data_IF_152631234470
#
_entry.id   IF_152631234470
#
_cell.length_a   1.000
_cell.length_b   1.000
_cell.length_c   1.000
_cell.angle_alpha   90.00
_cell.angle_beta   90.00
_cell.angle_gamma   90.00
#
_symmetry.space_group_name_H-M   'P 1'
#
loop_
_entity.id
_entity.type
_entity.pdbx_description
1 polymer ?
#
# COMPACT_ATOMS: atom_id res chain seq x y z
N UNK A 1 -15.16 17.21 -3.51
CA UNK A 1 -15.28 15.91 -4.73
C UNK A 1 -14.01 15.37 -4.52
N UNK A 2 -14.73 13.47 -4.00
CA UNK A 2 -13.74 12.63 -3.90
C UNK A 2 -12.96 12.52 -4.88
N UNK A 3 -11.37 12.92 -5.07
CA UNK A 3 -10.52 12.60 -5.72
C UNK A 3 -10.20 11.08 -5.97
N UNK A 4 -10.58 10.61 -4.67
CA UNK A 4 -9.84 9.00 -5.01
C UNK A 4 -10.37 8.36 -6.05
N UNK A 5 -9.31 7.95 -6.93
CA UNK A 5 -10.12 6.59 -7.48
C UNK A 5 -9.39 5.17 -7.32
N UNK A 6 -10.11 4.78 -7.50
CA UNK A 6 -10.09 2.78 -7.30
C UNK A 6 -9.31 2.22 -8.24
N UNK A 7 -8.12 1.69 -7.86
CA UNK A 7 -7.15 0.94 -8.99
C UNK A 7 -7.46 -0.96 -8.35
N UNK A 8 -7.54 -1.51 -9.77
CA UNK A 8 -7.22 -3.31 -9.20
C UNK A 8 -5.88 -2.89 -9.38
N UNK A 9 -5.24 -3.74 -8.72
CA UNK A 9 -3.82 -4.20 -8.68
C UNK A 9 -3.61 -5.87 -8.48
N UNK A 10 -2.38 -6.49 -9.28
CA UNK A 10 -2.45 -8.02 -9.05
C UNK A 10 -0.90 -7.96 -8.68
N UNK A 11 -0.79 -9.01 -7.49
CA UNK A 11 0.00 -9.23 -6.96
C UNK A 11 0.42 -10.81 -6.50
N UNK A 12 1.59 -10.80 -5.94
CA UNK A 12 1.99 -12.14 -6.03
C UNK A 12 2.11 -12.29 -4.59
N UNK A 13 2.29 -13.80 -4.04
CA UNK A 13 1.60 -13.78 -2.50
C UNK A 13 2.68 -13.42 -1.60
N UNK A 14 3.73 -13.46 -1.88
CA UNK A 14 4.77 -13.27 -1.40
C UNK A 14 4.96 -11.09 -0.52
N UNK A 15 4.32 -10.71 -1.97
CA UNK A 15 3.87 -9.11 -1.78
C UNK A 15 2.57 -8.86 -0.72
N UNK A 16 1.59 -9.75 -0.93
CA UNK A 16 0.72 -9.87 0.00
C UNK A 16 1.36 -9.78 1.77
N UNK A 17 2.29 -10.81 2.05
CA UNK A 17 2.68 -11.13 2.97
C UNK A 17 3.73 -10.05 3.39
N UNK A 18 4.24 -9.40 2.55
CA UNK A 18 5.12 -7.83 3.12
C UNK A 18 3.90 -6.83 3.71
N UNK A 19 2.93 -6.73 2.62
CA UNK A 19 1.71 -5.72 3.34
C UNK A 19 1.14 -6.39 4.30
N UNK A 20 1.29 -7.71 4.60
CA UNK A 20 0.31 -8.13 5.87
C UNK A 20 1.38 -7.18 6.87
N UNK A 21 2.77 -7.44 6.85
CA UNK A 21 3.60 -7.56 7.67
C UNK A 21 3.47 -5.99 8.35
N UNK A 22 3.44 -4.94 7.59
CA UNK A 22 2.99 -3.72 7.52
C UNK A 22 1.73 -3.35 8.33
N UNK A 23 0.68 -4.37 8.05
CA UNK A 23 -0.47 -3.83 8.87
C UNK A 23 0.11 -4.38 10.64
N UNK A 24 0.48 -5.22 10.37
CA UNK A 24 0.70 -6.16 11.58
C UNK A 24 1.82 -5.38 12.43
N UNK A 25 2.65 -4.90 12.29
CA UNK A 25 3.44 -3.49 12.71
C UNK A 25 2.45 -2.38 12.83
N UNK A 26 1.40 -2.20 12.56
CA UNK A 26 0.52 -0.69 12.61
C UNK A 26 0.63 0.39 12.01
N UNK A 27 1.54 0.52 10.61
CA UNK A 27 1.85 1.43 9.73
C UNK A 27 1.33 1.78 8.65
N UNK A 28 -0.01 0.07 8.63
CA UNK A 28 -1.14 0.62 8.17
C UNK A 28 -2.47 0.14 8.51
N UNK A 29 -3.71 0.01 8.36
CA UNK A 29 -4.89 -0.29 8.62
C UNK A 29 -5.68 -1.64 7.89
N UNK A 30 -5.38 -1.50 6.15
CA UNK A 30 -5.40 -2.35 5.43
C UNK A 30 -4.41 -3.07 4.47
N UNK A 31 -4.57 -3.72 3.89
CA UNK A 31 -3.96 -3.99 2.80
C UNK A 31 -3.19 -2.92 1.59
N UNK A 32 -4.72 -2.53 1.03
CA UNK A 32 -4.49 -1.25 0.55
C UNK A 32 -4.35 -0.21 0.72
N UNK A 33 -3.87 0.09 2.35
CA UNK A 33 -3.56 1.26 2.93
C UNK A 33 -1.92 1.34 3.11
N UNK A 34 -1.83 -0.64 3.21
CA UNK A 34 0.07 -0.60 3.22
C UNK A 34 0.58 -0.63 1.97
N UNK A 35 -0.03 -0.65 0.68
CA UNK A 35 0.03 -0.48 -1.03
C UNK A 35 0.07 1.50 -0.97
N UNK A 36 -0.89 1.75 -0.36
CA UNK A 36 -1.03 3.39 -0.27
C UNK A 36 0.84 3.80 0.69
N UNK A 37 0.87 3.87 1.48
CA UNK A 37 1.73 3.71 2.80
C UNK A 37 3.19 3.30 1.65
N UNK A 38 2.88 2.59 1.22
CA UNK A 38 5.10 2.24 0.42
C UNK A 38 4.48 3.39 -0.65
N UNK A 39 3.60 3.46 -1.65
CA UNK A 39 3.69 4.46 -2.62
C UNK A 39 4.03 5.52 -2.13
N UNK A 40 3.20 6.36 -1.17
CA UNK A 40 3.87 7.52 -0.45
C UNK A 40 5.14 7.89 0.11
N UNK A 41 6.00 6.27 0.68
CA UNK A 41 7.34 6.64 1.01
C UNK A 41 8.12 6.13 0.22
N UNK A 42 7.99 5.91 -0.98
CA UNK A 42 8.66 5.67 -2.17
C UNK A 42 8.59 6.70 -3.64
N UNK A 43 7.36 6.33 -3.71
CA UNK A 43 6.60 7.70 -4.90
C UNK A 43 7.01 9.18 -4.67
N UNK A 44 7.50 9.79 -3.64
CA UNK A 44 7.81 11.36 -2.80
C UNK A 44 9.30 11.34 -3.39
N UNK A 45 10.30 9.64 -3.33
CA UNK A 45 11.60 10.46 -3.73
C UNK A 45 11.91 9.71 -5.41
N UNK A 46 10.33 10.05 -5.90
CA UNK A 46 11.21 10.00 -7.52
C UNK A 46 10.69 11.00 -8.70
N UNK A 47 10.58 12.15 -8.13
CA UNK A 47 10.23 13.62 -8.86
C UNK A 47 11.40 14.27 -8.53
#
# INVERSE_FOLDING_TARGET
MNKDKQINVRVSQEHVQILQKLVNEGKAKTISGALVFLVQHYGIFGG
#
